data_IF_454535439598
#
_entry.id   IF_454535439598
#
_cell.length_a   1.000
_cell.length_b   1.000
_cell.length_c   1.000
_cell.angle_alpha   90.00
_cell.angle_beta   90.00
_cell.angle_gamma   90.00
#
_symmetry.space_group_name_H-M   'P 1'
#
loop_
_entity.id
_entity.type
_entity.pdbx_description
1 polymer ?
#
# COMPACT_ATOMS: atom_id res chain seq x y z
N UNK A 1 22.02 -1.59 5.67
CA UNK A 1 21.04 -2.79 5.53
C UNK A 1 19.97 -2.48 4.50
N UNK A 2 19.17 -3.51 3.77
CA UNK A 2 18.76 -3.33 2.71
C UNK A 2 16.82 -2.69 3.49
N UNK A 3 16.05 -1.63 2.68
CA UNK A 3 14.88 -0.97 3.26
C UNK A 3 13.87 -1.87 3.19
N UNK A 4 13.09 -1.92 3.86
CA UNK A 4 11.92 -2.78 3.61
C UNK A 4 10.59 -2.11 3.17
N UNK A 5 10.06 -2.38 1.77
CA UNK A 5 8.69 -2.09 1.58
C UNK A 5 7.37 -2.67 1.99
N UNK A 6 6.45 -2.71 2.36
CA UNK A 6 5.31 -3.61 2.52
C UNK A 6 4.01 -3.29 1.60
N UNK A 7 3.51 -4.26 0.56
CA UNK A 7 2.47 -3.95 0.08
C UNK A 7 1.54 -4.43 0.49
N UNK A 8 -0.10 -3.78 0.41
CA UNK A 8 -1.06 -4.13 0.81
C UNK A 8 -2.00 -3.52 -0.39
N UNK A 9 -2.35 -4.86 -1.16
CA UNK A 9 -3.50 -4.71 -1.97
C UNK A 9 -4.10 -5.87 -2.60
N UNK A 10 -4.94 -5.77 -3.26
CA UNK A 10 -6.07 -6.67 -4.09
C UNK A 10 -7.44 -6.87 -3.59
N UNK A 11 -8.17 -8.42 -4.04
CA UNK A 11 -9.21 -8.56 -3.81
C UNK A 11 -9.82 -9.65 -3.69
N UNK A 12 -11.08 -10.37 -3.56
CA UNK A 12 -11.22 -11.74 -3.12
C UNK A 12 -10.87 -12.82 -4.37
N UNK A 13 -10.88 -11.70 -5.20
CA UNK A 13 -10.76 -12.53 -6.69
C UNK A 13 -8.97 -12.77 -6.90
N UNK A 14 -8.20 -13.83 -6.92
CA UNK A 14 -6.98 -13.69 -6.92
C UNK A 14 -6.15 -12.68 -8.35
N UNK A 15 -4.85 -12.60 -8.35
CA UNK A 15 -4.49 -11.62 -9.65
C UNK A 15 -5.23 -10.66 -9.94
N UNK A 16 -6.19 -10.05 -9.54
CA UNK A 16 -7.10 -8.83 -9.18
C UNK A 16 -5.82 -7.56 -9.49
N UNK A 17 -6.17 -6.65 -10.44
CA UNK A 17 -5.48 -5.65 -10.92
C UNK A 17 -5.00 -4.66 -10.12
N UNK A 18 -5.65 -4.38 -8.63
CA UNK A 18 -5.34 -3.68 -7.48
C UNK A 18 -4.08 -4.63 -6.97
N UNK A 19 -4.19 -5.94 -7.11
CA UNK A 19 -2.94 -6.62 -6.74
C UNK A 19 -1.80 -7.10 -7.21
N UNK A 20 -2.23 -6.96 -8.49
CA UNK A 20 -1.31 -7.06 -9.68
C UNK A 20 -0.71 -5.50 -9.96
N UNK A 21 -0.42 -4.61 -9.52
CA UNK A 21 -0.48 -3.29 -9.64
C UNK A 21 0.31 -2.81 -8.32
N UNK A 22 0.03 -3.25 -7.14
CA UNK A 22 0.72 -3.25 -6.16
C UNK A 22 2.25 -3.89 -6.11
N UNK A 23 2.19 -5.44 -6.63
CA UNK A 23 3.42 -6.39 -7.38
C UNK A 23 4.42 -5.53 -8.22
N UNK A 24 3.60 -4.55 -9.21
CA UNK A 24 4.34 -4.75 -10.12
C UNK A 24 5.34 -2.96 -9.76
N UNK A 25 4.34 -2.42 -8.68
CA UNK A 25 5.32 -1.41 -8.44
C UNK A 25 6.62 -2.17 -6.66
N UNK A 26 5.70 -2.62 -6.10
CA UNK A 26 6.98 -3.19 -5.81
C UNK A 26 8.75 -4.45 -6.10
N UNK A 27 7.61 -4.87 -7.25
CA UNK A 27 9.29 -5.35 -8.35
C UNK A 27 10.24 -4.00 -8.52
N UNK A 28 9.76 -3.37 -8.76
CA UNK A 28 10.42 -2.04 -9.10
C UNK A 28 11.33 -1.27 -7.62
N UNK A 29 10.88 -1.60 -6.89
CA UNK A 29 11.42 -1.06 -5.56
C UNK A 29 12.48 -2.07 -5.64
N UNK A 30 12.19 -3.38 -5.39
CA UNK A 30 13.26 -4.58 -5.50
C UNK A 30 14.11 -4.39 -6.15
N UNK A 31 14.32 -3.87 -7.28
CA UNK A 31 15.24 -4.25 -8.95
C UNK A 31 15.82 -3.02 -8.08
N UNK A 32 15.51 -2.33 -6.93
CA UNK A 32 16.59 -0.99 -6.85
C UNK A 32 17.17 -1.71 -5.50
N UNK A 33 17.06 -2.42 -5.05
CA UNK A 33 17.84 -3.36 -3.71
C UNK A 33 16.85 -2.94 -2.24
N UNK A 34 15.83 -2.99 -2.53
CA UNK A 34 14.50 -2.90 -0.94
C UNK A 34 14.33 -4.68 -1.03
N UNK A 35 14.09 -5.06 -0.08
CA UNK A 35 13.42 -6.00 0.10
C UNK A 35 11.81 -5.87 0.22
N UNK A 36 10.87 -6.74 -0.21
CA UNK A 36 9.42 -6.83 0.15
C UNK A 36 8.68 -7.50 0.83
N UNK A 37 7.96 -6.93 1.12
CA UNK A 37 6.77 -7.88 1.60
C UNK A 37 5.00 -7.58 0.89
N UNK A 38 4.62 -8.64 0.45
CA UNK A 38 3.53 -8.25 0.00
C UNK A 38 2.20 -9.12 0.73
N UNK A 39 1.10 -8.42 0.71
CA UNK A 39 -0.19 -9.25 1.50
C UNK A 39 -1.30 -8.89 0.54
N UNK A 40 -1.61 -10.45 -0.38
CA UNK A 40 -2.55 -10.49 -1.09
C UNK A 40 -3.98 -10.13 -0.95
N UNK A 41 -5.08 -10.52 -1.87
CA UNK A 41 -6.44 -10.32 -1.69
C UNK A 41 -6.51 -11.43 -0.74
N UNK A 42 -6.40 -13.16 -1.23
CA UNK A 42 -6.10 -13.94 -0.16
C UNK A 42 -5.83 -14.29 1.20
N UNK A 43 -4.75 -13.33 1.46
CA UNK A 43 -4.46 -13.01 2.80
C UNK A 43 -5.08 -12.34 3.16
N UNK A 44 -5.90 -10.80 2.94
CA UNK A 44 -6.43 -10.07 3.39
C UNK A 44 -7.86 -10.61 3.99
N UNK A 45 -8.42 -11.08 2.80
CA UNK A 45 -9.18 -11.48 3.19
C UNK A 45 -9.70 -12.73 3.90
N UNK A 46 -8.75 -13.27 4.35
CA UNK A 46 -8.68 -14.45 5.56
C UNK A 46 -8.85 -13.24 7.17
N UNK A 47 -8.16 -12.45 6.96
CA UNK A 47 -8.41 -11.63 8.01
C UNK A 47 -9.66 -10.93 8.87
N UNK A 48 -9.77 -11.37 10.29
CA UNK A 48 -11.24 -11.02 11.26
C UNK A 48 -11.37 -9.63 10.71
N UNK A 49 -12.39 -9.27 10.85
CA UNK A 49 -12.83 -8.03 11.10
C UNK A 49 -12.13 -6.83 12.42
N UNK A 50 -11.38 -5.74 12.37
CA UNK A 50 -10.66 -5.34 13.15
C UNK A 50 -11.92 -5.10 14.47
N UNK A 51 -11.87 -4.90 15.61
CA UNK A 51 -12.62 -5.48 16.24
C UNK A 51 -11.91 -4.33 17.81
N UNK A 52 -11.97 -2.99 18.28
CA UNK A 52 -11.22 -3.01 19.52
C UNK A 52 -11.75 -3.41 20.42
N UNK A 53 -13.01 -4.08 20.65
CA UNK A 53 -13.26 -4.43 22.46
C UNK A 53 -12.65 -5.85 22.08
N UNK A 54 -12.23 -6.57 20.94
CA UNK A 54 -11.35 -7.37 21.12
C UNK A 54 -10.03 -7.41 21.27
N UNK A 55 -8.59 -7.72 21.72
CA UNK A 55 -7.52 -7.25 21.68
C UNK A 55 -6.72 -8.29 21.19
N UNK A 56 -6.88 -9.69 21.57
CA UNK A 56 -6.64 -10.70 20.82
C UNK A 56 -6.62 -10.83 19.42
N UNK A 57 -5.41 -10.77 18.95
CA UNK A 57 -5.11 -11.08 17.23
C UNK A 57 -4.71 -12.13 16.71
N UNK A 58 -5.38 -12.71 15.73
CA UNK A 58 -5.19 -13.57 15.29
C UNK A 58 -3.30 -13.56 15.37
N UNK A 59 -2.76 -14.78 14.46
CA UNK A 59 -1.56 -14.78 13.95
C UNK A 59 -1.06 -14.17 12.83
N UNK A 60 -2.00 -14.14 11.61
CA UNK A 60 -2.55 -13.24 10.29
C UNK A 60 -2.51 -11.88 10.66
N UNK A 61 -3.28 -11.30 11.76
CA UNK A 61 -3.43 -9.87 11.62
C UNK A 61 -1.91 -9.18 12.71
N UNK A 62 -1.22 -10.29 13.38
CA UNK A 62 -0.06 -10.01 14.18
C UNK A 62 0.95 -9.65 13.36
N UNK A 63 0.90 -10.73 12.02
CA UNK A 63 1.67 -10.71 11.20
C UNK A 63 2.02 -9.37 9.91
N UNK A 64 0.66 -8.97 9.41
CA UNK A 64 0.06 -7.53 8.96
C UNK A 64 0.98 -6.15 10.07
N UNK A 65 0.63 -6.35 11.42
CA UNK A 65 1.13 -5.17 12.25
C UNK A 65 2.57 -5.24 12.27
N UNK A 66 3.15 -6.41 12.63
CA UNK A 66 4.18 -6.33 12.68
C UNK A 66 5.32 -6.10 11.50
N UNK A 67 5.18 -6.74 9.98
CA UNK A 67 5.37 -6.08 8.69
C UNK A 67 5.54 -4.39 8.99
N UNK A 68 4.06 -3.80 8.98
CA UNK A 68 4.06 -2.54 8.85
C UNK A 68 4.79 -2.09 10.11
N UNK A 69 5.17 -2.53 10.70
CA UNK A 69 5.80 -1.81 12.43
C UNK A 69 7.77 -1.52 11.53
N UNK A 70 8.05 -2.63 10.65
CA UNK A 70 9.10 -2.98 10.72
C UNK A 70 9.57 -1.97 9.15
N UNK A 71 8.16 -1.78 8.60
CA UNK A 71 8.56 -1.22 7.08
C UNK A 71 9.33 0.15 7.36
N UNK A 72 9.77 0.40 6.06
CA UNK A 72 10.70 1.72 6.11
C UNK A 72 9.96 2.38 4.63
N UNK A 73 8.69 1.72 3.87
CA UNK A 73 7.83 2.44 3.13
C UNK A 73 6.88 1.60 2.96
N UNK A 74 5.51 1.68 2.50
CA UNK A 74 4.35 1.45 2.14
C UNK A 74 3.88 1.39 0.54
N UNK A 75 2.75 0.57 0.07
CA UNK A 75 2.49 0.76 -1.32
C UNK A 75 1.15 0.50 -0.52
N UNK A 76 -0.03 0.70 -0.82
CA UNK A 76 -1.49 0.38 -0.76
C UNK A 76 -2.09 0.48 -2.02
N UNK A 77 -2.38 -0.34 -2.34
CA UNK A 77 -3.24 -0.85 -3.57
C UNK A 77 -5.41 -0.69 -3.15
N UNK A 78 -6.37 -0.25 -3.34
CA UNK A 78 -7.24 -0.78 -3.32
C UNK A 78 -8.46 -0.66 -4.64
N UNK A 79 -8.55 -1.42 -4.80
CA UNK A 79 -10.33 -1.32 -5.91
C UNK A 79 -11.12 0.31 -5.22
N UNK A 80 -11.65 0.77 -6.06
CA UNK A 80 -12.54 1.77 -6.52
C UNK A 80 -13.55 1.34 -6.59
N UNK A 81 -14.27 0.53 -4.90
CA UNK A 81 -16.23 0.51 -5.08
C UNK A 81 -16.74 1.42 -4.35
N UNK A 82 -18.21 1.63 -5.86
CA UNK A 82 -18.76 3.02 -5.06
C UNK A 82 -17.73 4.01 -4.61
N UNK A 83 -16.79 4.89 -5.43
CA UNK A 83 -16.09 5.94 -5.23
C UNK A 83 -15.16 5.91 -4.05
N UNK A 84 -15.21 4.31 -3.11
CA UNK A 84 -14.19 4.19 -2.01
C UNK A 84 -13.84 3.51 -1.99
N UNK A 85 -12.72 3.18 -0.64
CA UNK A 85 -11.66 2.55 -0.17
C UNK A 85 -12.34 1.15 -0.16
N UNK A 86 -12.20 -0.20 -0.20
CA UNK A 86 -12.73 -1.55 -0.32
C UNK A 86 -12.78 -1.73 0.82
N UNK A 87 -13.72 -2.44 1.64
CA UNK A 87 -13.88 -2.62 2.76
C UNK A 87 -12.98 -3.89 3.18
N UNK A 88 -11.86 -4.66 2.39
CA UNK A 88 -10.94 -5.06 2.44
C UNK A 88 -9.64 -4.75 2.96
N UNK A 89 -9.36 -3.55 2.25
CA UNK A 89 -8.19 -2.93 2.25
C UNK A 89 -8.48 -1.80 3.39
N UNK A 90 -9.38 -1.42 3.57
CA UNK A 90 -9.90 -0.44 5.14
C UNK A 90 -9.58 -1.39 6.21
N UNK A 91 -10.25 -2.46 6.25
CA UNK A 91 -10.14 -3.53 7.36
C UNK A 91 -8.61 -3.69 7.83
N UNK A 92 -7.48 -4.17 6.69
CA UNK A 92 -6.44 -3.95 6.63
C UNK A 92 -5.55 -2.78 7.64
N UNK A 93 -6.39 -1.67 7.42
CA UNK A 93 -5.47 -0.53 7.83
C UNK A 93 -6.10 0.24 9.09
N UNK A 94 -7.67 -0.58 9.42
CA UNK A 94 -7.49 -0.56 10.72
C UNK A 94 -7.35 -1.10 11.35
N UNK A 95 -6.55 -2.62 11.46
CA UNK A 95 -5.43 -3.02 12.06
C UNK A 95 -4.65 -2.56 12.64
N UNK A 96 -4.06 -1.73 11.99
CA UNK A 96 -3.10 -0.96 12.34
C UNK A 96 -3.32 -0.08 13.44
N UNK A 97 -4.39 0.15 13.77
CA UNK A 97 -4.60 0.89 15.27
C UNK A 97 -3.67 0.25 16.51
N UNK A 98 -3.27 -0.89 16.32
CA UNK A 98 -2.41 -1.94 17.00
C UNK A 98 -0.70 -0.83 17.02
N UNK A 99 -0.53 -0.19 16.29
CA UNK A 99 0.62 0.79 16.51
C UNK A 99 0.31 2.20 16.46
N UNK A 100 -0.86 2.29 17.35
CA UNK A 100 -0.69 3.55 17.97
C UNK A 100 -0.07 4.33 19.27
N UNK A 101 0.61 3.32 19.59
CA UNK A 101 1.50 3.37 21.33
C UNK A 101 2.93 3.36 20.89
N UNK A 102 3.05 2.61 19.51
CA UNK A 102 4.47 2.76 19.23
C UNK A 102 5.55 3.93 18.93
N UNK A 103 6.70 3.41 19.43
CA UNK A 103 7.93 4.46 18.66
C UNK A 103 7.82 5.38 17.74
N UNK A 104 6.98 4.48 16.04
CA UNK A 104 6.49 4.96 15.04
C UNK A 104 4.94 4.60 15.01
N UNK A 105 4.51 6.04 15.45
CA UNK A 105 3.16 6.00 15.46
C UNK A 105 2.29 5.50 13.91
N UNK A 106 1.27 4.63 13.44
CA UNK A 106 1.21 4.14 12.29
C UNK A 106 2.33 3.99 11.27
N UNK A 107 2.06 5.46 10.41
CA UNK A 107 2.77 5.62 9.00
C UNK A 107 3.89 6.42 9.30
N UNK A 108 4.07 7.39 10.28
CA UNK A 108 5.45 7.99 10.96
C UNK A 108 6.44 7.64 10.61
N UNK A 109 6.97 9.07 9.94
CA UNK A 109 7.92 8.65 9.23
C UNK A 109 8.11 8.02 7.87
N UNK A 110 7.37 7.50 7.32
CA UNK A 110 7.06 6.08 6.25
C UNK A 110 6.70 7.08 4.74
N UNK A 111 6.59 6.84 3.82
CA UNK A 111 6.35 6.96 2.59
C UNK A 111 5.28 5.93 2.09
N UNK A 112 4.66 6.56 1.50
CA UNK A 112 2.97 5.49 1.19
C UNK A 112 2.98 5.89 0.07
N UNK A 113 2.76 4.74 -1.06
CA UNK A 113 2.70 5.14 -2.29
C UNK A 113 1.22 4.36 -2.26
N UNK A 114 0.41 5.38 -3.40
CA UNK A 114 -1.05 4.86 -3.45
C UNK A 114 -1.51 4.10 -4.81
N UNK A 115 -1.75 3.12 -4.97
CA UNK A 115 -2.70 2.63 -6.52
C UNK A 115 -4.16 2.56 -6.17
N UNK A 116 -4.80 3.22 -7.21
CA UNK A 116 -6.28 2.99 -7.30
C UNK A 116 -6.46 2.57 -8.49
N UNK A 117 -7.42 1.11 -9.08
CA UNK A 117 -7.95 0.28 -10.18
C UNK A 117 -9.36 0.36 -9.79
N UNK A 118 -10.25 1.18 -10.91
CA UNK A 118 -11.62 1.09 -10.82
C UNK A 118 -12.61 1.21 -12.33
N UNK A 119 -13.57 0.97 -12.95
CA UNK A 119 -14.08 0.71 -14.13
C UNK A 119 -14.55 2.12 -14.16
N UNK A 120 -14.29 3.24 -13.67
CA UNK A 120 -14.41 4.79 -13.96
C UNK A 120 -13.14 5.81 -13.00
N UNK A 121 -12.69 6.61 -13.95
CA UNK A 121 -11.82 8.21 -13.54
C UNK A 121 -12.63 8.49 -12.40
N UNK A 122 -13.99 8.89 -12.29
CA UNK A 122 -14.75 9.42 -11.08
C UNK A 122 -14.17 9.08 -9.65
N UNK A 123 -14.18 7.36 -9.92
CA UNK A 123 -14.34 6.21 -8.89
C UNK A 123 -12.54 6.28 -8.14
N UNK A 124 -11.76 6.08 -9.40
CA UNK A 124 -10.43 6.64 -9.35
C UNK A 124 -9.91 7.60 -8.35
N UNK A 125 -10.48 8.92 -8.76
CA UNK A 125 -10.13 9.92 -8.28
C UNK A 125 -10.63 10.02 -6.76
N UNK A 126 -11.60 9.93 -6.90
CA UNK A 126 -12.45 10.12 -5.34
C UNK A 126 -11.61 8.61 -4.16
N UNK A 127 -11.78 7.86 -4.80
CA UNK A 127 -11.04 6.80 -3.85
C UNK A 127 -9.57 7.01 -3.59
N UNK A 128 -8.35 7.85 -4.48
CA UNK A 128 -6.53 8.08 -4.01
C UNK A 128 -7.45 9.10 -3.31
N UNK A 129 -8.58 9.90 -3.45
CA UNK A 129 -8.41 11.33 -2.60
C UNK A 129 -8.41 10.96 -0.76
N UNK A 130 -9.73 9.95 -0.88
CA UNK A 130 -10.04 8.93 0.38
C UNK A 130 -8.59 8.42 0.74
N UNK A 131 -7.95 7.21 0.14
CA UNK A 131 -6.65 6.84 0.99
C UNK A 131 -5.32 7.98 1.07
N UNK A 132 -5.19 9.26 0.45
CA UNK A 132 -4.39 9.68 0.76
C UNK A 132 -5.15 10.52 2.20
N UNK A 133 -5.91 10.89 2.31
CA UNK A 133 -6.61 11.52 4.01
C UNK A 133 -6.77 10.45 4.93
N UNK A 134 -6.63 9.07 4.66
CA UNK A 134 -5.94 7.77 5.84
C UNK A 134 -4.56 8.07 5.66
N UNK A 135 -4.00 8.36 5.00
CA UNK A 135 -2.24 7.89 5.18
C UNK A 135 -1.83 9.53 5.96
N UNK A 136 -2.91 10.61 5.98
CA UNK A 136 -2.39 11.94 6.49
C UNK A 136 -2.64 11.61 7.94
N UNK A 137 -4.36 10.89 8.01
CA UNK A 137 -4.52 10.52 9.69
C UNK A 137 -3.26 9.61 10.43
N UNK A 138 -3.05 8.63 9.37
CA UNK A 138 -2.05 7.89 10.10
C UNK A 138 -0.59 8.13 10.08
N UNK A 139 0.03 9.60 9.76
CA UNK A 139 1.29 10.44 9.83
C UNK A 139 1.70 10.23 9.09
N UNK A 140 1.65 9.46 7.89
CA UNK A 140 2.41 8.91 6.79
C UNK A 140 2.34 10.35 5.55
N UNK A 141 3.35 10.04 4.68
CA UNK A 141 3.89 10.92 3.71
C UNK A 141 3.03 10.17 2.29
N UNK A 142 1.75 10.70 1.92
CA UNK A 142 1.13 10.29 0.45
C UNK A 142 2.12 10.51 -0.52
N UNK A 143 2.28 9.72 -1.21
CA UNK A 143 4.06 10.19 -2.46
C UNK A 143 2.98 10.88 -3.26
N UNK A 144 3.83 11.69 -3.66
CA UNK A 144 3.21 12.91 -4.79
C UNK A 144 2.99 12.28 -6.28
N UNK A 145 3.03 11.29 -6.75
CA UNK A 145 2.64 10.58 -7.49
C UNK A 145 1.33 9.51 -6.84
N UNK A 146 0.05 9.63 -6.86
CA UNK A 146 -0.43 8.45 -7.05
C UNK A 146 -1.29 7.95 -8.07
N UNK A 147 -1.00 6.55 -8.58
CA UNK A 147 -1.53 5.82 -9.68
C UNK A 147 -2.90 5.30 -9.95
N UNK A 148 -3.58 5.82 -10.63
CA UNK A 148 -5.09 5.44 -10.81
C UNK A 148 -5.05 4.73 -12.61
N UNK A 149 -5.75 3.45 -12.61
CA UNK A 149 -5.73 2.33 -13.40
C UNK A 149 -7.20 2.03 -13.79
N UNK A 150 -7.82 2.65 -14.41
CA UNK A 150 -9.22 2.18 -15.36
C UNK A 150 -8.94 0.98 -16.05
N UNK A 151 -9.44 0.05 -15.22
CA UNK A 151 -9.66 -1.33 -15.47
C UNK A 151 -10.77 -1.41 -16.67
N UNK A 152 -11.73 -1.01 -17.22
CA UNK A 152 -12.92 -0.96 -18.21
C UNK A 152 -12.17 -0.27 -19.27
N UNK A 153 -11.20 0.09 -19.46
CA UNK A 153 -10.51 0.86 -21.04
C UNK A 153 -9.92 0.00 -21.57
N UNK A 154 -8.72 -0.62 -20.87
CA UNK A 154 -7.94 -1.18 -21.36
C UNK A 154 -7.44 -2.12 -20.39
N UNK A 155 -6.65 -3.28 -21.10
CA UNK A 155 -6.01 -4.64 -20.54
C UNK A 155 -5.11 -4.08 -19.85
N UNK A 156 -5.27 -3.72 -18.79
CA UNK A 156 -4.10 -3.64 -17.68
C UNK A 156 -2.83 -4.56 -17.64
N UNK A 157 -3.44 -5.92 -17.26
CA UNK A 157 -2.49 -7.01 -17.16
C UNK A 157 -2.86 -8.14 -18.18
N UNK A 158 -1.72 -9.27 -18.18
CA UNK A 158 -1.93 -10.12 -19.27
C UNK A 158 -1.88 -11.63 -17.82
N UNK A 159 -2.35 -12.89 -18.75
CA UNK A 159 -2.44 -13.66 -17.88
C UNK A 159 -1.69 -14.09 -16.94
N UNK A 160 -0.39 -14.10 -16.87
CA UNK A 160 0.94 -14.36 -15.87
C UNK A 160 0.89 -13.30 -15.26
N UNK A 161 0.05 -11.89 -15.14
CA UNK A 161 0.70 -11.01 -13.98
C UNK A 161 2.03 -9.93 -15.05
N UNK A 162 1.89 -9.99 -16.04
CA UNK A 162 2.55 -9.00 -16.44
C UNK A 162 1.89 -7.91 -16.91
N UNK A 163 2.42 -6.41 -16.43
CA UNK A 163 1.73 -4.81 -16.65
C UNK A 163 2.25 -5.07 -18.64
N UNK A 164 0.69 -5.22 -19.23
CA UNK A 164 0.43 -5.34 -20.54
C UNK A 164 0.57 -3.53 -20.43
N UNK A 165 0.00 -2.51 -20.22
CA UNK A 165 -0.12 -1.49 -20.50
C UNK A 165 1.17 -0.69 -19.76
N UNK A 166 2.18 -0.26 -20.77
CA UNK A 166 3.41 0.61 -20.57
C UNK A 166 3.38 1.58 -19.93
N UNK A 167 2.38 2.80 -20.18
CA UNK A 167 2.26 3.70 -19.48
C UNK A 167 1.75 3.65 -17.78
N UNK A 168 1.14 2.48 -17.71
CA UNK A 168 0.80 1.93 -16.79
C UNK A 168 2.08 1.67 -15.49
N UNK A 169 2.82 1.12 -16.66
CA UNK A 169 3.71 -0.07 -15.94
C UNK A 169 5.15 1.46 -15.64
N UNK A 170 5.53 1.76 -16.33
CA UNK A 170 6.14 3.27 -15.85
C UNK A 170 6.08 4.18 -14.42
N UNK A 171 4.38 3.97 -14.47
CA UNK A 171 3.57 5.14 -13.28
C UNK A 171 3.84 4.24 -11.84
N UNK A 172 3.40 2.93 -12.34
CA UNK A 172 4.05 2.16 -11.45
C UNK A 172 5.63 1.97 -10.72
N UNK A 173 5.93 1.93 -11.42
CA UNK A 173 7.85 2.32 -11.23
C UNK A 173 8.60 3.36 -11.04
N UNK A 174 7.68 4.18 -11.14
CA UNK A 174 7.78 5.46 -10.56
C UNK A 174 7.50 5.45 -9.17
N UNK A 175 6.06 5.32 -8.62
CA UNK A 175 5.54 5.25 -7.45
C UNK A 175 6.41 4.19 -6.37
N UNK A 176 7.30 3.13 -7.08
CA UNK A 176 7.85 2.42 -5.87
C UNK A 176 8.96 2.95 -6.17
N UNK A 177 9.68 3.90 -6.65
CA UNK A 177 10.91 4.49 -6.74
C UNK A 177 11.16 5.82 -5.71
N UNK A 178 9.46 5.96 -6.07
CA UNK A 178 9.10 7.23 -4.77
C UNK A 178 9.41 7.19 -3.33
N UNK A 179 8.83 5.80 -3.27
CA UNK A 179 8.52 5.44 -1.58
C UNK A 179 10.01 4.75 -1.57
N UNK A 180 10.55 4.25 -2.24
CA UNK A 180 12.24 3.60 -1.90
C UNK A 180 13.36 4.86 -2.08
N UNK A 181 12.76 5.86 -2.59
CA UNK A 181 13.82 6.71 -2.67
C UNK A 181 13.87 7.96 -1.24
N UNK A 182 12.44 7.70 -0.95
CA UNK A 182 12.09 8.63 0.86
C UNK A 182 12.87 7.69 1.64
N UNK A 183 12.19 6.77 1.86
CA UNK A 183 13.27 5.78 2.74
C UNK A 183 15.02 5.60 2.81
N UNK A 184 15.31 5.53 1.66
CA UNK A 184 16.44 5.85 1.55
C UNK A 184 17.31 7.66 2.21
N UNK A 185 16.50 8.08 2.00
CA UNK A 185 16.65 9.72 2.16
C UNK A 185 15.92 10.01 3.80
N UNK A 186 15.36 9.70 4.71
CA UNK A 186 15.10 9.60 5.71
C UNK A 186 15.60 8.49 6.62
N UNK A 187 16.48 7.66 6.69
CA UNK A 187 17.04 6.58 6.55
C UNK A 187 18.69 7.45 7.29
N UNK A 188 18.82 8.15 6.01
CA UNK A 188 20.25 9.10 6.00
C UNK A 188 20.01 10.39 6.75
N UNK A 189 19.03 10.82 7.09
CA UNK A 189 18.64 12.06 7.76
C UNK A 189 19.67 11.58 9.53
N UNK A 190 19.81 12.99 9.96
CA UNK A 190 19.78 13.40 11.27
C UNK A 190 19.10 12.81 12.27
N UNK A 191 19.54 12.45 13.49
CA UNK A 191 18.24 11.23 14.00
C UNK A 191 16.97 12.58 14.77
N UNK A 192 17.54 13.87 14.74
CA UNK A 192 16.87 15.10 15.33
C UNK A 192 15.68 15.34 14.66
N UNK A 193 15.81 14.94 12.93
CA UNK A 193 14.78 15.33 12.10
C UNK A 193 13.63 14.04 11.90
N UNK A 194 14.23 12.80 12.25
CA UNK A 194 13.37 11.72 12.21
C UNK A 194 12.47 11.54 13.39
N UNK A 195 13.07 12.35 14.61
CA UNK A 195 12.02 12.32 16.01
C UNK A 195 11.09 13.91 16.21
N UNK A 196 11.17 14.52 14.94
CA UNK A 196 10.24 15.62 14.80
C UNK A 196 8.69 15.11 14.21
#
# INVERSE_FOLDING_TARGET
MSHLIVGIGGTTRPGSSSELAVRTALAATERSGARTVHFGGDFLAALPHYAPERPERTDEQKRLVEAVRQADGLIIGSPGYHGGISGLIKNAIDLLEDLRDDQRVYFDGRAVGLVVTAAGWQACGTTLSALRNVVHAMRGWPTPLGVTLNSARTRLFEADGTCADTAAADQLAMLGSQVHDFALRHAAAPAAVRAA
#
